data_IF_538521120610
#
_entry.id   IF_538521120610
#
_cell.length_a   1.000
_cell.length_b   1.000
_cell.length_c   1.000
_cell.angle_alpha   90.00
_cell.angle_beta   90.00
_cell.angle_gamma   90.00
#
_symmetry.space_group_name_H-M   'P 1'
#
loop_
_entity.id
_entity.type
_entity.pdbx_description
1 polymer ?
#
# COMPACT_ATOMS: atom_id res chain seq x y z
N UNK A 1 -15.92 0.54 -4.48
CA UNK A 1 -16.48 0.10 -2.77
C UNK A 1 -15.25 -0.03 -2.02
N UNK A 2 -15.62 0.04 -0.63
CA UNK A 2 -14.57 -0.12 0.49
C UNK A 2 -13.45 -1.06 0.28
N UNK A 3 -13.99 -2.41 0.76
CA UNK A 3 -13.38 -3.57 0.51
C UNK A 3 -12.48 -4.16 -0.70
N UNK A 4 -13.56 -3.71 -1.99
CA UNK A 4 -12.62 -4.07 -3.24
C UNK A 4 -11.86 -3.17 -3.65
N UNK A 5 -11.98 -1.64 -3.29
CA UNK A 5 -11.00 -0.72 -3.30
C UNK A 5 -9.55 -0.99 -2.98
N UNK A 6 -9.67 -1.56 -1.62
CA UNK A 6 -8.23 -1.56 -0.73
C UNK A 6 -7.50 -2.72 -1.27
N UNK A 7 -8.42 -3.40 -1.19
CA UNK A 7 -8.14 -4.99 -1.59
C UNK A 7 -7.81 -5.19 -3.15
N UNK A 8 -7.10 -4.13 -3.71
CA UNK A 8 -6.81 -4.66 -5.13
C UNK A 8 -5.79 -4.70 -5.93
N UNK A 9 -5.25 -6.25 -5.98
CA UNK A 9 -4.12 -7.23 -6.64
C UNK A 9 -4.06 -6.41 -8.05
N UNK A 10 -2.62 -6.23 -8.17
CA UNK A 10 -2.41 -6.55 -9.19
C UNK A 10 -3.00 -7.78 -10.48
N UNK A 11 -3.29 -7.18 -11.98
CA UNK A 11 -3.44 -8.30 -12.48
C UNK A 11 -4.99 -8.59 -12.46
N UNK A 12 -5.92 -7.93 -11.61
CA UNK A 12 -7.18 -7.95 -12.05
C UNK A 12 -8.51 -6.64 -13.13
N UNK A 13 -9.08 -7.24 -13.88
CA UNK A 13 -9.56 -6.34 -14.72
C UNK A 13 -9.83 -5.14 -13.77
N UNK A 14 -10.74 -3.99 -14.69
CA UNK A 14 -11.52 -3.27 -14.08
C UNK A 14 -10.84 -2.39 -12.71
N UNK A 15 -10.03 -2.13 -13.11
CA UNK A 15 -9.13 -1.63 -11.84
C UNK A 15 -8.60 -0.77 -12.58
N UNK A 16 -8.79 0.57 -11.56
CA UNK A 16 -8.30 1.94 -12.07
C UNK A 16 -7.82 2.93 -10.71
N UNK A 17 -6.69 3.81 -10.44
CA UNK A 17 -6.69 4.78 -9.35
C UNK A 17 -6.26 6.08 -9.83
N UNK A 18 -6.41 6.87 -9.22
CA UNK A 18 -5.75 8.04 -9.36
C UNK A 18 -4.57 8.60 -7.87
N UNK A 19 -3.81 9.49 -8.63
CA UNK A 19 -2.48 9.46 -7.33
C UNK A 19 -2.06 11.07 -8.40
N UNK A 20 -1.90 11.98 -7.43
CA UNK A 20 -1.14 13.41 -7.55
C UNK A 20 -0.44 13.77 -6.00
N UNK A 21 1.18 14.47 -6.57
CA UNK A 21 1.76 15.00 -5.63
C UNK A 21 1.86 16.33 -5.37
N UNK A 22 1.05 16.31 -3.85
CA UNK A 22 1.07 18.24 -3.82
C UNK A 22 1.84 18.63 -2.49
N UNK A 23 2.61 19.73 -3.20
CA UNK A 23 4.15 20.14 -2.25
C UNK A 23 3.44 20.55 -0.94
N UNK A 24 4.03 20.91 0.05
CA UNK A 24 3.95 21.48 1.17
C UNK A 24 3.64 23.02 0.93
N UNK A 25 2.74 23.66 1.76
CA UNK A 25 2.22 25.10 1.18
C UNK A 25 1.41 25.08 -0.09
N UNK A 26 1.15 24.05 -1.26
CA UNK A 26 0.21 24.69 -1.94
C UNK A 26 -0.77 24.97 -1.45
N UNK A 27 -1.95 25.90 -2.55
CA UNK A 27 -3.67 25.67 -2.22
C UNK A 27 -3.97 24.42 -2.17
N UNK A 28 -5.08 24.75 -1.49
CA UNK A 28 -6.01 23.66 -1.50
C UNK A 28 -6.60 23.61 -3.04
N UNK A 29 -6.92 22.63 -3.66
CA UNK A 29 -7.78 21.79 -4.75
C UNK A 29 -9.16 20.94 -4.03
N UNK A 30 -10.33 21.41 -4.67
CA UNK A 30 -10.92 20.91 -3.85
C UNK A 30 -11.37 19.41 -4.50
N UNK A 31 -12.20 18.30 -4.21
CA UNK A 31 -12.13 17.05 -4.26
C UNK A 31 -12.74 16.76 -5.68
N UNK A 32 -13.86 17.59 -6.08
CA UNK A 32 -14.29 17.51 -7.61
C UNK A 32 -13.35 17.86 -8.53
N UNK A 33 -12.89 18.86 -8.93
CA UNK A 33 -11.31 19.32 -9.41
C UNK A 33 -10.36 18.46 -9.33
N UNK A 34 -9.75 18.12 -8.20
CA UNK A 34 -9.16 17.36 -7.82
C UNK A 34 -9.25 16.02 -8.83
N UNK A 35 -10.09 15.33 -8.63
CA UNK A 35 -10.57 14.18 -9.60
C UNK A 35 -10.76 14.47 -11.24
N UNK A 36 -11.61 15.43 -11.57
CA UNK A 36 -11.56 16.39 -12.78
C UNK A 36 -9.96 16.33 -13.37
N UNK A 37 -9.02 16.61 -12.92
CA UNK A 37 -7.66 16.86 -13.09
C UNK A 37 -6.44 16.38 -13.37
N UNK A 38 -6.86 15.14 -12.35
CA UNK A 38 -5.84 13.78 -11.76
C UNK A 38 -6.08 12.96 -12.98
N UNK A 39 -4.72 12.78 -14.00
CA UNK A 39 -5.04 11.57 -14.95
C UNK A 39 -5.55 10.30 -14.06
N UNK A 40 -6.77 9.48 -15.12
CA UNK A 40 -6.91 7.92 -14.13
C UNK A 40 -5.57 7.05 -14.86
N UNK A 41 -5.45 6.40 -13.97
CA UNK A 41 -4.08 5.12 -14.27
C UNK A 41 -4.88 3.89 -14.25
N UNK A 42 -5.06 2.68 -14.91
CA UNK A 42 -5.50 1.62 -15.16
C UNK A 42 -4.55 0.87 -14.38
N UNK A 43 -5.40 -0.12 -13.49
CA UNK A 43 -4.84 -1.57 -13.31
C UNK A 43 -4.75 -0.82 -11.29
N UNK A 44 -4.38 -1.78 -10.64
CA UNK A 44 -3.96 -1.35 -8.83
C UNK A 44 -2.92 -0.07 -8.80
N UNK A 45 -3.71 0.23 -7.52
CA UNK A 45 -2.69 1.48 -6.77
C UNK A 45 -1.39 0.55 -6.23
N UNK A 46 -1.68 -0.73 -5.65
CA UNK A 46 -0.18 -1.34 -5.14
C UNK A 46 1.31 -1.09 -5.73
N UNK A 47 1.15 -1.07 -7.19
CA UNK A 47 2.61 -0.70 -7.88
C UNK A 47 3.08 0.68 -7.47
N UNK A 48 1.91 1.48 -7.66
CA UNK A 48 2.48 3.20 -7.26
C UNK A 48 2.74 3.29 -5.83
N UNK A 49 2.17 2.53 -4.73
CA UNK A 49 2.58 2.49 -3.39
C UNK A 49 3.90 1.88 -3.00
N UNK A 50 3.90 0.67 -3.67
CA UNK A 50 5.22 -0.23 -3.72
C UNK A 50 6.38 0.62 -4.24
N UNK A 51 5.95 1.51 -5.30
CA UNK A 51 7.27 2.31 -5.68
C UNK A 51 7.81 3.37 -4.70
N UNK A 52 6.80 3.80 -4.32
CA UNK A 52 6.93 4.79 -3.35
C UNK A 52 7.84 4.61 -2.05
N UNK A 53 7.42 3.38 -1.53
CA UNK A 53 7.89 2.68 0.09
C UNK A 53 9.42 2.26 -0.79
N UNK A 54 9.42 1.89 -1.63
CA UNK A 54 11.03 1.16 -2.35
C UNK A 54 12.34 2.50 -2.36
N UNK A 55 11.27 3.82 -2.64
CA UNK A 55 12.77 4.83 -2.92
C UNK A 55 12.61 5.49 -1.28
N UNK A 56 12.10 4.99 -0.15
CA UNK A 56 12.18 4.94 1.55
C UNK A 56 12.92 4.27 2.19
N UNK A 57 12.81 3.41 1.18
CA UNK A 57 13.51 1.89 1.84
C UNK A 57 14.90 1.96 2.20
N UNK A 58 15.94 1.55 3.15
CA UNK A 58 17.31 1.56 2.65
C UNK A 58 17.94 0.19 1.87
N UNK A 59 17.40 -0.25 0.51
CA UNK A 59 17.75 -0.96 0.12
C UNK A 59 16.96 -2.47 0.07
N UNK A 60 17.48 -3.52 -0.86
CA UNK A 60 17.43 -5.09 -0.32
C UNK A 60 18.60 -5.71 0.32
N UNK A 61 17.77 -6.76 1.21
CA UNK A 61 18.95 -7.63 1.89
C UNK A 61 18.21 -8.81 2.15
N UNK A 62 19.16 -9.49 2.12
CA UNK A 62 18.71 -11.08 2.79
C UNK A 62 17.46 -10.58 4.41
N UNK A 63 16.35 -11.47 4.59
CA UNK A 63 15.61 -11.46 5.53
C UNK A 63 16.24 -12.18 6.74
N UNK A 64 16.63 -11.53 7.64
CA UNK A 64 16.83 -12.31 8.71
C UNK A 64 16.28 -13.51 9.30
N UNK A 65 16.83 -14.30 9.90
CA UNK A 65 16.32 -15.51 10.48
C UNK A 65 14.80 -14.76 11.47
N UNK A 66 13.49 -15.87 11.53
CA UNK A 66 12.65 -15.19 12.26
C UNK A 66 13.01 -15.24 13.74
N UNK A 67 13.08 -14.10 14.10
CA UNK A 67 12.79 -13.67 15.81
C UNK A 67 14.05 -13.25 15.71
N UNK A 68 14.63 -12.82 17.57
CA UNK A 68 16.06 -12.50 17.64
C UNK A 68 16.34 -12.82 18.71
N UNK A 69 17.22 -12.06 19.40
CA UNK A 69 17.96 -12.87 20.69
C UNK A 69 17.07 -11.96 21.71
N UNK A 70 16.18 -11.44 21.92
CA UNK A 70 15.43 -11.03 22.51
C UNK A 70 13.86 -11.21 22.05
N UNK A 71 13.55 -11.68 21.14
CA UNK A 71 12.33 -12.31 20.92
C UNK A 71 12.39 -13.36 20.42
N UNK A 72 11.69 -14.75 21.32
CA UNK A 72 12.01 -15.59 20.45
C UNK A 72 11.13 -16.23 19.25
N UNK A 73 10.45 -16.91 18.90
CA UNK A 73 9.70 -17.15 17.77
C UNK A 73 8.19 -18.17 18.80
N UNK A 74 7.07 -17.64 18.88
CA UNK A 74 5.80 -18.22 19.26
C UNK A 74 5.24 -18.77 18.58
N UNK A 75 5.46 -18.79 17.40
CA UNK A 75 4.59 -20.08 16.61
C UNK A 75 4.66 -19.57 15.19
N UNK A 76 4.05 -20.47 14.15
CA UNK A 76 3.76 -20.03 12.86
C UNK A 76 2.68 -18.95 12.90
N UNK A 77 2.64 -17.89 11.72
CA UNK A 77 1.65 -16.77 11.22
C UNK A 77 0.48 -18.07 10.84
N UNK A 78 -0.69 -17.56 11.19
CA UNK A 78 -1.57 -16.44 11.32
C UNK A 78 -1.28 -16.17 13.07
N UNK A 79 -0.88 -17.55 14.08
CA UNK A 79 -1.16 -17.28 15.30
C UNK A 79 -2.65 -17.64 16.28
N UNK A 80 -2.54 -17.58 17.55
CA UNK A 80 -3.84 -17.96 17.74
C UNK A 80 -4.91 -17.37 17.77
N UNK A 81 -4.68 -15.72 18.03
CA UNK A 81 -5.91 -15.00 18.27
C UNK A 81 -6.17 -14.53 17.16
N UNK A 82 -6.42 -14.87 16.20
CA UNK A 82 -7.23 -14.84 14.83
C UNK A 82 -8.20 -15.81 14.55
N UNK A 83 -8.02 -16.93 15.59
CA UNK A 83 -8.84 -17.79 15.36
C UNK A 83 -9.99 -18.11 16.52
N UNK A 84 -9.73 -17.08 17.35
CA UNK A 84 -10.72 -16.79 18.52
C UNK A 84 -11.80 -16.46 17.94
N UNK A 85 -13.08 -17.21 18.64
CA UNK A 85 -14.40 -17.02 18.50
C UNK A 85 -15.18 -16.59 19.73
#
# INVERSE_FOLDING_TARGET
>A
GHNAGVVSEPGHPRRSFQIATRAAGKRYVDPQMWRAETPLQEGSWWSAWQQWLAQRSAGRVAPPAMGGSTYTPLGDAPGAYVAMT
#
